data_IF_303657951570
#
_entry.id   IF_303657951570
#
_cell.length_a   1.000
_cell.length_b   1.000
_cell.length_c   1.000
_cell.angle_alpha   90.00
_cell.angle_beta   90.00
_cell.angle_gamma   90.00
#
_symmetry.space_group_name_H-M   'P 1'
#
loop_
_entity.id
_entity.type
_entity.pdbx_description
1 polymer ?
#
# COMPACT_ATOMS: atom_id res chain seq x y z
N UNK A 1 -22.21 7.87 -3.09
CA UNK A 1 -21.64 7.75 -1.90
C UNK A 1 -20.04 6.43 -2.61
N UNK A 2 -19.36 6.76 -3.07
CA UNK A 2 -18.12 5.75 -3.46
C UNK A 2 -17.76 4.66 -2.30
N UNK A 3 -18.25 3.65 -2.76
CA UNK A 3 -17.34 2.54 -1.19
C UNK A 3 -16.23 2.42 -1.54
N UNK A 4 -15.42 2.73 -0.41
CA UNK A 4 -13.43 3.16 -0.55
C UNK A 4 -13.66 1.09 -0.13
N UNK A 5 -12.50 0.72 -1.82
CA UNK A 5 -11.94 -0.53 -1.63
C UNK A 5 -10.62 -0.04 -1.03
N UNK A 6 -10.31 -1.39 -0.59
CA UNK A 6 -8.69 -1.31 -1.03
C UNK A 6 -8.13 -3.07 -1.73
N UNK A 7 -7.79 -3.42 -3.08
CA UNK A 7 -7.02 -4.24 -3.38
C UNK A 7 -5.36 -4.77 -2.61
N UNK A 8 -5.53 -5.42 -2.29
CA UNK A 8 -4.40 -6.29 -1.41
C UNK A 8 -3.84 -7.58 -2.33
N UNK A 9 -2.84 -7.42 -2.35
CA UNK A 9 -2.04 -8.26 -3.44
C UNK A 9 -0.38 -8.54 -2.89
N UNK A 10 -0.47 -10.11 -2.33
CA UNK A 10 0.59 -10.60 -2.30
C UNK A 10 1.64 -11.15 -3.38
N UNK A 11 2.09 -10.63 -3.79
CA UNK A 11 2.76 -10.24 -5.31
C UNK A 11 3.98 -11.27 -5.46
N UNK A 12 4.47 -11.54 -3.97
CA UNK A 12 5.37 -12.80 -3.96
C UNK A 12 5.07 -13.25 -1.99
N UNK A 13 6.28 -14.17 -1.90
CA UNK A 13 6.43 -14.43 -0.36
C UNK A 13 6.66 -13.26 0.62
N UNK A 14 5.81 -13.30 1.29
CA UNK A 14 6.26 -11.55 2.39
C UNK A 14 6.12 -10.50 1.08
N UNK A 15 6.24 -10.83 0.26
CA UNK A 15 5.79 -9.09 -0.15
C UNK A 15 4.46 -8.53 -0.53
N UNK A 16 3.93 -7.51 -0.57
CA UNK A 16 2.30 -7.38 -0.39
C UNK A 16 2.48 -5.27 -1.57
N UNK A 17 1.53 -5.84 -2.27
CA UNK A 17 1.52 -4.29 -2.73
C UNK A 17 -0.35 -4.13 -2.61
N UNK A 18 -0.28 -2.63 -2.54
CA UNK A 18 -1.59 -2.06 -2.19
C UNK A 18 -2.25 -1.38 -2.64
N UNK A 19 -3.09 -1.15 -3.03
CA UNK A 19 -3.92 0.35 -3.81
C UNK A 19 -5.30 0.63 -3.46
N UNK A 20 -5.69 1.61 -3.01
CA UNK A 20 -7.41 2.09 -2.20
C UNK A 20 -7.40 3.43 -3.08
N UNK A 21 -8.34 2.80 -3.11
CA UNK A 21 -9.74 4.07 -4.51
C UNK A 21 -10.57 4.28 -3.46
N UNK A 22 -10.41 6.10 -3.10
CA UNK A 22 -11.43 7.04 -2.37
C UNK A 22 -11.26 6.70 -0.88
N UNK A 23 -10.22 6.02 -0.22
CA UNK A 23 -9.72 6.13 1.24
C UNK A 23 -8.87 6.27 1.83
N UNK A 24 -7.71 5.89 3.16
CA UNK A 24 -6.81 6.40 3.00
C UNK A 24 -5.89 5.33 4.21
N UNK A 25 -6.49 4.19 4.23
CA UNK A 25 -5.64 3.32 4.85
C UNK A 25 -4.57 2.51 4.46
N UNK A 26 -4.57 2.81 3.27
CA UNK A 26 -2.95 1.96 2.46
C UNK A 26 -1.87 2.96 3.20
N UNK A 27 -2.43 4.07 3.55
CA UNK A 27 -1.02 5.20 4.30
C UNK A 27 -0.99 4.83 5.48
N UNK A 28 -1.30 3.80 6.49
CA UNK A 28 -1.60 3.53 7.66
C UNK A 28 0.16 2.78 7.82
N UNK A 29 0.57 2.96 8.44
CA UNK A 29 2.30 2.78 8.71
C UNK A 29 2.16 1.79 9.64
N UNK A 30 0.99 1.61 10.66
CA UNK A 30 0.75 -0.16 11.55
C UNK A 30 0.41 -0.98 10.69
N UNK A 31 -0.47 -0.98 9.21
CA UNK A 31 -0.48 -1.64 8.53
C UNK A 31 0.32 -2.06 7.64
N UNK A 32 1.24 -1.32 7.09
CA UNK A 32 2.10 -1.48 6.35
C UNK A 32 3.57 -2.34 6.84
N UNK A 33 3.51 -1.99 8.03
CA UNK A 33 4.60 -2.62 8.92
C UNK A 33 4.14 -3.85 9.22
N UNK A 34 3.21 -4.04 9.50
CA UNK A 34 2.57 -5.63 9.50
C UNK A 34 2.57 -6.39 8.59
N UNK A 35 2.34 -5.87 7.70
CA UNK A 35 2.23 -6.88 6.16
C UNK A 35 3.60 -6.70 5.77
N UNK A 36 4.55 -6.22 5.89
CA UNK A 36 6.23 -5.92 5.53
C UNK A 36 6.88 -6.88 6.47
N UNK A 37 6.61 -7.72 7.63
CA UNK A 37 7.27 -8.22 8.97
C UNK A 37 8.25 -8.85 8.14
N UNK A 38 7.98 -9.78 6.87
CA UNK A 38 8.67 -11.44 6.10
C UNK A 38 9.21 -10.18 4.93
N UNK A 39 9.32 -9.24 4.58
CA UNK A 39 9.37 -8.91 3.14
C UNK A 39 9.24 -7.50 3.10
N UNK A 40 8.56 -7.06 1.77
CA UNK A 40 8.13 -5.85 1.61
C UNK A 40 7.03 -5.40 1.84
N UNK A 41 6.31 -4.09 2.05
CA UNK A 41 4.74 -3.74 1.72
C UNK A 41 5.00 -1.97 0.95
N UNK A 42 4.39 -1.96 -0.31
CA UNK A 42 4.40 -0.71 -0.73
C UNK A 42 3.07 -0.59 -0.91
N UNK A 43 2.12 0.68 -0.85
CA UNK A 43 0.90 1.41 -1.36
C UNK A 43 0.47 2.91 -1.87
N UNK A 44 -0.23 2.59 -3.12
CA UNK A 44 -1.03 3.69 -3.18
C UNK A 44 -1.99 4.14 -2.81
N UNK A 45 -2.58 5.32 -2.76
CA UNK A 45 -3.73 5.72 -2.52
C UNK A 45 -4.15 6.59 -3.09
N UNK A 46 -5.74 7.21 -3.56
CA UNK A 46 -5.92 8.34 -4.11
C UNK A 46 -7.63 8.67 -3.56
N UNK A 47 -8.07 10.02 -3.51
CA UNK A 47 -9.26 10.44 -3.33
C UNK A 47 -10.03 10.79 -4.39
N UNK A 48 -10.78 11.05 -4.41
CA UNK A 48 -12.19 11.93 -5.21
C UNK A 48 -11.28 13.66 -5.37
N UNK A 49 -10.53 13.81 -4.24
CA UNK A 49 -10.38 15.19 -3.73
C UNK A 49 -8.87 15.68 -4.64
N UNK A 50 -8.44 14.12 -5.34
CA UNK A 50 -6.96 14.55 -5.61
C UNK A 50 -6.11 14.26 -4.66
N UNK A 51 -6.11 14.17 -3.51
CA UNK A 51 -5.16 13.30 -2.64
C UNK A 51 -4.27 11.87 -2.92
N UNK A 52 -3.59 12.33 -2.48
CA UNK A 52 -2.44 10.75 -3.10
C UNK A 52 -1.38 10.86 -2.56
N UNK A 53 -1.15 9.40 -2.15
CA UNK A 53 0.24 9.12 -0.56
C UNK A 53 0.63 8.04 -1.51
N UNK A 54 2.12 8.21 -1.08
CA UNK A 54 2.72 6.77 -1.52
C UNK A 54 3.55 6.42 -0.02
N UNK A 55 3.20 4.98 -0.24
CA UNK A 55 3.95 4.32 1.18
C UNK A 55 4.81 2.90 1.28
N UNK A 56 5.92 3.08 2.14
CA UNK A 56 6.70 2.06 1.78
C UNK A 56 7.11 1.48 2.99
N UNK A 57 6.79 0.20 3.45
CA UNK A 57 8.08 -0.27 4.82
C UNK A 57 8.35 -1.80 4.33
N UNK A 58 9.43 -2.25 5.18
CA UNK A 58 10.36 -3.19 4.63
C UNK A 58 10.63 -4.18 5.91
N UNK A 59 10.65 -5.08 6.56
CA UNK A 59 10.80 -5.95 7.54
C UNK A 59 10.45 -5.86 8.77
N UNK A 60 8.95 -5.23 9.30
CA UNK A 60 8.01 -4.74 10.14
C UNK A 60 8.19 -2.90 10.16
N UNK A 61 8.89 -2.63 9.41
CA UNK A 61 8.82 -1.31 9.78
C UNK A 61 8.43 -0.12 8.65
N UNK A 62 7.57 0.79 8.99
CA UNK A 62 7.39 1.59 7.80
C UNK A 62 8.69 2.66 7.28
N UNK A 63 8.71 2.65 6.31
CA UNK A 63 10.13 3.66 5.87
C UNK A 63 9.74 4.89 5.40
N UNK A 64 8.52 5.20 5.07
CA UNK A 64 8.14 6.78 4.41
C UNK A 64 6.76 6.62 4.07
N UNK A 65 6.03 7.68 4.34
CA UNK A 65 4.61 7.80 3.90
C UNK A 65 4.78 9.53 3.50
N UNK A 66 4.82 10.03 1.88
CA UNK A 66 4.27 11.01 1.39
C UNK A 66 3.34 11.16 0.26
N UNK A 67 2.70 12.93 0.23
CA UNK A 67 2.78 12.89 -0.98
C UNK A 67 3.08 12.71 -1.86
N UNK A 68 3.48 12.65 -3.56
CA UNK A 68 3.95 12.43 -4.14
C UNK A 68 4.47 14.28 -4.72
N UNK A 69 3.67 14.65 -4.31
CA UNK A 69 3.71 16.23 -5.13
C UNK A 69 5.03 17.11 -4.16
N UNK A 70 5.30 16.21 -3.04
CA UNK A 70 6.78 17.38 -2.15
C UNK A 70 7.09 15.68 -1.14
N UNK A 71 8.46 15.27 -2.43
CA UNK A 71 9.44 14.58 -1.35
C UNK A 71 9.87 15.35 -0.44
N UNK A 72 9.46 14.14 1.15
CA UNK A 72 10.28 15.21 2.40
C UNK A 72 11.88 14.59 2.36
N UNK A 73 12.55 15.82 3.19
CA UNK A 73 14.38 16.16 2.85
C UNK A 73 14.88 14.88 3.84
N UNK A 74 13.68 14.28 4.25
CA UNK A 74 13.97 13.49 5.04
C UNK A 74 13.85 11.81 4.61
N UNK A 75 13.34 12.05 3.00
CA UNK A 75 13.68 10.58 2.79
C UNK A 75 14.92 9.77 2.09
N UNK A 76 14.39 8.96 2.74
CA UNK A 76 15.54 7.55 2.47
C UNK A 76 16.27 7.54 1.01
N UNK A 77 17.80 7.49 0.92
CA UNK A 77 18.40 7.48 -0.85
C UNK A 77 17.42 5.98 -1.42
N UNK A 78 17.11 5.11 -0.83
CA UNK A 78 16.81 4.00 -1.35
C UNK A 78 15.35 3.88 -1.85
N UNK A 79 14.43 4.96 -0.84
CA UNK A 79 12.95 5.61 -1.81
C UNK A 79 13.22 6.29 -2.92
N UNK A 80 13.87 7.44 -2.60
CA UNK A 80 14.56 8.16 -3.43
C UNK A 80 14.62 8.08 -4.83
N UNK A 81 15.50 6.87 -5.07
CA UNK A 81 15.70 6.16 -5.96
C UNK A 81 14.66 5.87 -7.23
N UNK A 82 13.67 5.03 -6.44
CA UNK A 82 12.43 4.48 -6.86
C UNK A 82 11.48 5.49 -7.53
N UNK A 83 11.92 7.18 -7.35
CA UNK A 83 11.13 7.99 -7.70
C UNK A 83 12.10 8.53 -9.34
N UNK A 84 13.16 8.02 -9.67
CA UNK A 84 14.06 8.48 -10.16
C UNK A 84 13.02 8.42 -11.48
N UNK A 85 13.35 9.52 -12.52
CA UNK A 85 12.96 9.63 -13.86
C UNK A 85 10.80 10.04 -13.70
N UNK A 86 10.85 9.82 -12.43
CA UNK A 86 9.51 9.95 -12.15
C UNK A 86 9.09 11.40 -11.64
N UNK A 87 8.49 12.38 -12.76
CA UNK A 87 8.65 13.67 -12.26
C UNK A 87 7.05 13.94 -11.77
N UNK A 88 7.02 13.71 -10.06
CA UNK A 88 6.28 13.68 -8.92
C UNK A 88 5.19 14.93 -8.79
N UNK A 89 6.14 15.54 -9.50
CA UNK A 89 5.35 16.85 -8.87
C UNK A 89 4.49 17.17 -10.15
N UNK A 90 4.35 16.85 -11.30
CA UNK A 90 3.51 16.78 -12.34
C UNK A 90 2.24 16.39 -12.37
N UNK A 91 1.31 16.46 -11.88
CA UNK A 91 -0.36 16.17 -11.60
C UNK A 91 -1.03 15.01 -12.76
N UNK A 92 0.11 15.47 -14.04
CA UNK A 92 -0.23 14.07 -15.27
C UNK A 92 -0.07 12.99 -14.76
N UNK A 93 -0.83 11.71 -15.28
CA UNK A 93 -0.44 10.30 -14.52
C UNK A 93 0.28 10.20 -13.30
N UNK A 94 -0.45 10.72 -12.24
CA UNK A 94 0.10 10.53 -11.00
C UNK A 94 -0.12 8.91 -10.38
N UNK A 95 -1.33 8.50 -11.20
CA UNK A 95 -1.53 7.11 -10.60
C UNK A 95 -0.52 6.21 -11.31
N UNK A 96 -0.17 6.79 -12.28
CA UNK A 96 0.89 5.64 -13.11
C UNK A 96 2.31 5.69 -12.45
N UNK A 97 2.63 6.59 -11.62
CA UNK A 97 3.71 7.10 -11.58
C UNK A 97 4.05 6.75 -10.15
N UNK A 98 2.87 6.45 -8.97
CA UNK A 98 2.50 6.16 -7.85
C UNK A 98 2.60 4.67 -7.71
N UNK A 99 1.70 3.61 -9.33
CA UNK A 99 1.71 2.28 -9.35
C UNK A 99 3.50 1.85 -9.63
N UNK A 100 4.23 3.19 -10.52
CA UNK A 100 5.49 2.53 -11.04
C UNK A 100 6.53 2.66 -9.84
N UNK A 101 6.29 3.60 -8.62
CA UNK A 101 6.97 3.47 -7.48
C UNK A 101 6.37 2.22 -6.98
N UNK A 102 5.53 1.85 -6.76
CA UNK A 102 5.33 0.27 -5.98
C UNK A 102 6.02 -0.10 -6.58
N UNK A 103 5.75 -0.71 -7.68
CA UNK A 103 6.48 -2.13 -8.93
C UNK A 103 8.24 -1.87 -8.61
N UNK A 104 8.56 -0.90 -8.37
CA UNK A 104 10.06 -0.68 -8.23
C UNK A 104 10.78 -1.19 -6.82
N UNK A 105 9.57 -0.89 -5.87
CA UNK A 105 10.30 -1.30 -4.87
C UNK A 105 9.70 -2.91 -4.21
N UNK A 106 8.83 -3.16 -4.75
CA UNK A 106 8.24 -4.91 -4.46
C UNK A 106 8.54 -5.52 -5.52
N UNK A 107 9.18 -5.20 -6.78
CA UNK A 107 9.40 -5.81 -8.05
C UNK A 107 8.26 -6.37 -8.86
N UNK A 108 6.91 -5.71 -8.47
CA UNK A 108 6.02 -6.44 -9.45
C UNK A 108 5.30 -5.66 -9.27
N UNK A 109 4.85 -5.19 -11.10
CA UNK A 109 3.91 -4.32 -11.56
C UNK A 109 2.77 -4.29 -11.34
N UNK A 110 1.83 -3.81 -11.41
CA UNK A 110 0.33 -4.08 -11.27
C UNK A 110 -0.06 -4.12 -12.95
N UNK A 111 -0.53 -5.20 -13.48
CA UNK A 111 -1.02 -5.77 -14.56
C UNK A 111 -2.31 -5.66 -14.77
N UNK A 112 -3.16 -6.16 -15.25
CA UNK A 112 -4.39 -6.06 -15.82
C UNK A 112 -4.84 -7.06 -15.03
N UNK A 113 -4.29 -8.34 -15.40
CA UNK A 113 -4.37 -9.47 -14.86
C UNK A 113 -4.59 -9.96 -13.30
N UNK A 114 -3.32 -8.90 -12.92
CA UNK A 114 -3.86 -9.32 -11.64
C UNK A 114 -5.01 -7.99 -10.83
N UNK A 115 -5.60 -7.05 -11.55
CA UNK A 115 -6.98 -6.80 -11.42
C UNK A 115 -7.82 -7.62 -11.67
N UNK A 116 -8.09 -8.48 -12.56
CA UNK A 116 -9.11 -9.54 -12.18
C UNK A 116 -8.50 -10.72 -11.44
N UNK A 117 -7.70 -11.42 -11.24
CA UNK A 117 -7.42 -12.16 -9.92
C UNK A 117 -7.42 -11.35 -8.99
N UNK A 118 -7.32 -10.46 -8.32
CA UNK A 118 -7.55 -9.52 -7.19
C UNK A 118 -9.29 -9.45 -6.93
N UNK A 119 -9.45 -9.67 -8.20
CA UNK A 119 -11.19 -9.31 -8.31
C UNK A 119 -11.93 -10.98 -8.08
N UNK A 120 -11.37 -12.13 -8.23
CA UNK A 120 -11.25 -13.41 -8.33
C UNK A 120 -11.30 -13.95 -7.37
N UNK A 121 -10.60 -14.13 -6.43
CA UNK A 121 -9.96 -14.47 -5.07
C UNK A 121 -10.32 -13.80 -3.87
N UNK A 122 -11.20 -12.72 -4.10
CA UNK A 122 -11.75 -11.84 -2.62
C UNK A 122 -10.77 -11.68 -1.96
N UNK A 123 -9.65 -11.65 -2.64
CA UNK A 123 -8.70 -10.42 -1.97
C UNK A 123 -9.25 -8.73 -1.44
N UNK A 124 -10.71 -8.68 -2.11
CA UNK A 124 -11.54 -7.01 -1.91
C UNK A 124 -11.79 -7.73 -0.46
N UNK A 125 -11.49 -6.38 0.79
CA UNK A 125 -12.21 -6.12 1.57
C UNK A 125 -12.49 -4.97 1.44
N UNK A 126 -14.04 -4.65 1.54
CA UNK A 126 -14.26 -2.90 2.08
C UNK A 126 -13.37 -2.61 3.37
N UNK A 127 -12.98 -1.34 3.49
CA UNK A 127 -12.13 -0.67 4.83
C UNK A 127 -12.82 -1.00 5.75
N UNK A 128 -14.37 -1.39 6.14
CA UNK A 128 -14.83 -1.59 7.00
C UNK A 128 -14.82 -3.46 7.47
N UNK A 129 -14.58 -4.30 6.63
CA UNK A 129 -14.61 -5.74 6.39
C UNK A 129 -12.93 -5.88 7.40
N UNK A 130 -12.29 -5.36 6.43
CA UNK A 130 -10.71 -5.77 6.46
C UNK A 130 -10.66 -5.32 8.50
N UNK A 131 -10.95 -4.24 8.71
CA UNK A 131 -11.00 -3.72 10.08
C UNK A 131 -11.45 -4.52 10.89
N UNK A 132 -12.76 -5.33 10.44
CA UNK A 132 -13.29 -6.45 11.37
C UNK A 132 -12.58 -7.54 11.73
N UNK A 133 -12.41 -8.18 10.06
CA UNK A 133 -11.24 -8.88 10.41
C UNK A 133 -10.37 -9.54 11.14
N UNK A 134 -8.77 -8.53 11.10
CA UNK A 134 -7.98 -7.96 11.82
C UNK A 134 -8.19 -7.53 13.00
N UNK A 135 -9.44 -7.26 13.65
CA UNK A 135 -10.05 -7.08 15.22
C UNK A 135 -10.13 -8.06 15.69
N UNK A 136 -10.91 -9.31 15.23
CA UNK A 136 -11.09 -10.73 15.37
C UNK A 136 -9.54 -11.55 15.83
N UNK A 137 -8.71 -11.57 14.54
CA UNK A 137 -7.33 -11.93 14.65
C UNK A 137 -6.34 -11.38 15.97
N UNK A 138 -6.46 -10.45 16.22
CA UNK A 138 -5.99 -9.46 17.36
C UNK A 138 -6.45 -9.73 18.40
N UNK A 139 -7.46 -10.56 19.20
CA UNK A 139 -7.92 -10.65 20.05
C UNK A 139 -7.97 -12.24 20.45
N UNK A 140 -7.84 -13.29 19.11
CA UNK A 140 -7.42 -14.83 19.29
C UNK A 140 -6.25 -14.95 19.77
N UNK A 141 -4.99 -14.28 20.29
CA UNK A 141 -3.86 -14.16 20.86
C UNK A 141 -3.31 -13.85 22.13
N UNK A 142 -4.34 -14.07 23.37
CA UNK A 142 -4.40 -14.27 24.62
C UNK A 142 -5.43 -15.10 25.00
N UNK A 143 -4.75 -16.26 24.64
CA UNK A 143 -4.86 -17.69 25.24
C UNK A 143 -4.12 -17.52 26.89
N UNK A 144 -4.78 -18.14 27.57
CA UNK A 144 -3.96 -18.08 29.12
C UNK A 144 -3.46 -18.44 29.58
N UNK A 145 -2.19 -17.60 29.69
CA UNK A 145 -0.61 -18.08 30.39
C UNK A 145 -1.26 -19.30 31.30
N UNK A 146 -1.05 -20.37 31.43
CA UNK A 146 -0.50 -21.19 32.34
C UNK A 146 0.76 -20.78 33.79
#
# INVERSE_FOLDING_TARGET
MLIPWIALAEVADGVFALWEDNGHRCADPALLAGLSEHGRAASTFWTVDALTTLSFAERGRALLSFEPHRVPDSCPDEVRALLDGLDITDSRHRKAKGLTAVERFTGHGYAPADHAAVLATAAFHRVGEWCRSKAVDRVGDNGPRE
#
